data_IF_812847739777
#
_entry.id   IF_812847739777
#
_cell.length_a   1.000
_cell.length_b   1.000
_cell.length_c   1.000
_cell.angle_alpha   90.00
_cell.angle_beta   90.00
_cell.angle_gamma   90.00
#
_symmetry.space_group_name_H-M   'P 1'
#
loop_
_entity.id
_entity.type
_entity.pdbx_description
1 polymer ?
#
# COMPACT_ATOMS: atom_id res chain seq x y z
N UNK A 1 -21.97 66.53 10.04
CA UNK A 1 -20.45 65.60 10.32
C UNK A 1 -20.85 65.07 11.17
N UNK A 2 -20.94 63.72 11.20
CA UNK A 2 -20.92 62.58 12.17
C UNK A 2 -19.37 61.32 11.89
N UNK A 3 -18.83 61.19 13.24
CA UNK A 3 -17.97 60.48 12.96
C UNK A 3 -17.98 59.37 12.41
N UNK A 4 -17.58 58.52 11.87
CA UNK A 4 -17.08 57.03 11.64
C UNK A 4 -16.48 56.10 12.66
N UNK A 5 -16.74 55.26 12.94
CA UNK A 5 -15.86 53.84 13.56
C UNK A 5 -17.05 52.73 12.83
N UNK A 6 -17.18 52.32 11.49
CA UNK A 6 -17.22 51.35 11.43
C UNK A 6 -16.22 49.86 11.58
N UNK A 7 -17.12 49.06 12.50
CA UNK A 7 -16.46 48.01 12.98
C UNK A 7 -15.88 47.03 11.72
N UNK A 8 -14.24 47.07 11.40
CA UNK A 8 -13.40 46.23 10.94
C UNK A 8 -13.90 44.66 11.14
N UNK A 9 -14.62 44.06 10.18
CA UNK A 9 -14.84 42.43 10.58
C UNK A 9 -13.53 41.83 9.34
N UNK A 10 -12.41 42.03 9.50
CA UNK A 10 -11.48 41.02 9.10
C UNK A 10 -11.83 39.21 8.65
N UNK A 11 -12.75 39.41 7.66
CA UNK A 11 -12.75 37.82 7.50
C UNK A 11 -12.01 37.32 6.82
N UNK A 12 -10.70 36.99 6.97
CA UNK A 12 -9.61 36.51 6.44
C UNK A 12 -10.44 35.17 5.30
N UNK A 13 -10.65 35.29 4.58
CA UNK A 13 -11.15 34.50 3.38
C UNK A 13 -9.77 33.23 3.20
N UNK A 14 -10.31 32.19 3.22
CA UNK A 14 -8.67 31.15 3.23
C UNK A 14 -9.33 30.68 2.03
N UNK A 15 -8.17 30.49 1.57
CA UNK A 15 -8.39 30.12 -0.01
C UNK A 15 -8.52 28.15 0.21
N UNK A 16 -9.83 27.94 -0.27
CA UNK A 16 -10.02 26.81 -0.61
C UNK A 16 -8.79 25.60 -1.25
N UNK A 17 -8.92 24.50 -0.35
CA UNK A 17 -7.77 23.89 -0.88
C UNK A 17 -8.13 23.09 -2.11
N UNK A 18 -7.83 22.88 -3.35
CA UNK A 18 -8.17 22.51 -4.73
C UNK A 18 -7.86 20.91 -4.27
N UNK A 19 -8.40 20.39 -4.61
CA UNK A 19 -7.89 18.64 -4.84
C UNK A 19 -7.44 18.45 -5.59
N UNK A 20 -5.74 17.92 -5.12
CA UNK A 20 -4.85 17.42 -6.00
C UNK A 20 -5.42 16.23 -6.41
N UNK A 21 -5.52 16.87 -7.97
CA UNK A 21 -5.92 15.95 -9.03
C UNK A 21 -4.14 15.95 -9.41
N UNK A 22 -3.89 14.62 -9.22
CA UNK A 22 -3.21 13.25 -9.72
C UNK A 22 -2.87 13.85 -11.26
N UNK A 23 -1.42 13.46 -11.43
CA UNK A 23 -0.76 13.76 -12.93
C UNK A 23 -2.17 13.64 -14.05
N UNK A 24 -1.73 14.91 -15.26
CA UNK A 24 -2.86 14.94 -16.32
C UNK A 24 -2.93 13.43 -16.87
N UNK A 25 -4.48 12.97 -17.06
CA UNK A 25 -4.30 11.53 -17.92
C UNK A 25 -4.15 12.36 -19.85
N UNK A 26 -3.59 11.74 -20.24
CA UNK A 26 -3.09 12.11 -21.72
C UNK A 26 -4.02 11.67 -22.28
N UNK A 27 -5.18 11.95 -23.18
CA UNK A 27 -6.39 12.31 -23.83
C UNK A 27 -6.23 11.67 -25.21
N UNK A 28 -4.95 11.39 -25.68
CA UNK A 28 -4.28 10.82 -26.73
C UNK A 28 -3.88 9.83 -27.23
N UNK A 29 -3.25 9.56 -25.51
CA UNK A 29 -2.76 8.01 -25.49
C UNK A 29 -2.96 6.57 -25.99
N UNK A 30 -2.68 5.54 -25.83
CA UNK A 30 -3.34 4.26 -26.23
C UNK A 30 -4.39 3.83 -24.41
N UNK A 31 -5.91 3.53 -24.77
CA UNK A 31 -6.15 3.68 -23.25
C UNK A 31 -5.93 2.14 -22.68
N UNK A 32 -5.59 2.15 -21.41
CA UNK A 32 -4.97 0.98 -20.67
C UNK A 32 -6.18 0.09 -21.01
N UNK A 33 -5.47 -1.01 -21.24
CA UNK A 33 -6.81 -2.44 -21.30
C UNK A 33 -7.42 -2.33 -19.97
N UNK A 34 -8.52 -2.65 -20.42
CA UNK A 34 -9.81 -3.54 -18.95
C UNK A 34 -9.08 -4.31 -18.05
N UNK A 35 -8.98 -4.37 -17.14
CA UNK A 35 -8.21 -5.13 -15.92
C UNK A 35 -8.66 -6.26 -15.67
N UNK A 36 -8.11 -7.72 -16.33
CA UNK A 36 -8.97 -8.69 -16.39
C UNK A 36 -8.51 -9.20 -14.86
N UNK A 37 -8.86 -8.73 -13.82
CA UNK A 37 -8.36 -9.84 -12.36
C UNK A 37 -9.10 -11.10 -12.09
N UNK A 38 -8.12 -12.25 -13.11
CA UNK A 38 -8.64 -13.47 -13.31
C UNK A 38 -8.33 -14.16 -11.52
N UNK A 39 -7.57 -13.11 -10.63
CA UNK A 39 -7.29 -14.34 -9.28
C UNK A 39 -8.44 -13.49 -8.22
N UNK A 40 -9.19 -14.43 -7.98
CA UNK A 40 -9.55 -13.99 -6.20
C UNK A 40 -9.10 -14.36 -5.04
N UNK A 41 -8.70 -13.90 -4.28
CA UNK A 41 -8.20 -13.85 -3.17
C UNK A 41 -9.05 -14.16 -2.18
N UNK A 42 -8.55 -15.34 -1.03
CA UNK A 42 -9.49 -15.83 0.43
C UNK A 42 -9.10 -15.22 1.06
N UNK A 43 -9.87 -15.01 2.00
CA UNK A 43 -9.45 -14.57 3.68
C UNK A 43 -8.82 -15.15 4.26
N UNK A 44 -8.13 -14.72 5.32
CA UNK A 44 -7.43 -15.62 6.10
C UNK A 44 -8.22 -16.49 7.28
N UNK A 45 -9.25 -16.24 7.29
CA UNK A 45 -10.66 -17.12 8.01
C UNK A 45 -10.90 -18.12 6.89
N UNK A 46 -11.51 -17.74 5.91
CA UNK A 46 -11.72 -19.00 4.87
C UNK A 46 -10.19 -19.99 4.66
N UNK A 47 -8.92 -19.57 4.67
CA UNK A 47 -8.11 -20.10 4.02
C UNK A 47 -7.87 -21.46 5.63
N UNK A 48 -8.18 -20.57 7.01
CA UNK A 48 -8.17 -21.52 7.79
C UNK A 48 -9.01 -22.75 7.62
N UNK A 49 -9.97 -22.08 7.68
CA UNK A 49 -11.24 -22.98 7.62
C UNK A 49 -10.89 -24.61 6.19
N UNK A 50 -10.47 -24.07 5.14
CA UNK A 50 -9.92 -24.45 4.26
C UNK A 50 -8.53 -25.90 4.85
N UNK A 51 -7.87 -25.29 5.42
CA UNK A 51 -7.19 -25.91 5.73
C UNK A 51 -7.51 -27.15 7.52
N UNK A 52 -8.70 -26.57 8.20
CA UNK A 52 -8.71 -27.40 9.20
C UNK A 52 -9.71 -29.09 8.53
N UNK A 53 -10.77 -28.33 7.85
CA UNK A 53 -11.24 -29.16 6.70
C UNK A 53 -10.53 -30.40 5.91
N UNK A 54 -9.23 -29.89 5.28
CA UNK A 54 -7.85 -30.69 4.72
C UNK A 54 -7.68 -31.70 5.55
N UNK A 55 -7.03 -30.98 6.97
CA UNK A 55 -6.63 -31.70 7.89
C UNK A 55 -7.28 -33.68 7.86
N UNK A 56 -8.76 -32.99 8.08
CA UNK A 56 -9.67 -34.33 8.64
C UNK A 56 -10.56 -35.35 6.97
N UNK A 57 -10.62 -34.17 6.00
CA UNK A 57 -10.76 -35.18 4.73
C UNK A 57 -9.70 -35.25 3.92
N UNK A 58 -8.86 -34.54 3.70
CA UNK A 58 -8.05 -35.04 2.25
C UNK A 58 -8.59 -33.60 1.20
N UNK A 59 -7.38 -33.83 0.19
CA UNK A 59 -7.32 -32.63 -1.00
C UNK A 59 -8.69 -32.87 -1.89
N UNK A 60 -8.97 -33.67 -2.01
CA UNK A 60 -10.15 -33.93 -3.00
C UNK A 60 -11.40 -33.64 -2.33
N UNK A 61 -12.08 -33.94 -1.15
CA UNK A 61 -12.83 -33.50 -0.11
C UNK A 61 -12.76 -32.53 -0.30
N UNK A 62 -11.96 -31.84 0.33
CA UNK A 62 -11.38 -29.80 0.41
C UNK A 62 -12.18 -29.20 -0.73
N UNK A 63 -11.99 -29.56 -2.16
CA UNK A 63 -12.04 -28.95 -3.42
C UNK A 63 -13.35 -28.74 -3.36
N UNK A 64 -13.82 -30.31 -3.22
CA UNK A 64 -15.32 -30.40 -3.54
C UNK A 64 -16.32 -29.70 -2.50
N UNK A 65 -15.91 -29.22 -1.60
CA UNK A 65 -16.75 -29.04 -0.41
C UNK A 65 -16.51 -27.15 -0.42
N UNK A 66 -15.40 -26.83 -0.73
CA UNK A 66 -15.49 -25.14 -0.46
C UNK A 66 -15.18 -24.40 -2.04
N UNK A 67 -15.02 -25.42 -3.53
CA UNK A 67 -14.35 -25.36 -5.11
C UNK A 67 -15.21 -26.23 -5.65
N UNK A 68 -16.39 -26.16 -5.36
CA UNK A 68 -17.15 -27.46 -6.52
C UNK A 68 -17.36 -27.17 -7.66
N UNK A 69 -17.86 -25.79 -7.60
CA UNK A 69 -17.98 -24.95 -8.84
C UNK A 69 -17.18 -24.42 -9.74
N UNK A 70 -15.94 -24.56 -9.31
CA UNK A 70 -14.54 -24.17 -10.51
C UNK A 70 -14.23 -25.27 -11.39
N UNK A 71 -13.87 -24.95 -12.96
CA UNK A 71 -13.19 -25.59 -13.84
C UNK A 71 -11.96 -26.15 -13.61
N UNK A 72 -11.91 -27.36 -13.97
CA UNK A 72 -10.80 -28.55 -13.78
C UNK A 72 -9.48 -27.22 -13.78
N UNK A 73 -8.89 -26.83 -14.70
CA UNK A 73 -8.25 -25.86 -14.60
C UNK A 73 -8.08 -24.57 -12.94
N UNK A 74 -8.85 -24.55 -13.18
CA UNK A 74 -8.94 -23.42 -12.05
C UNK A 74 -8.94 -24.18 -10.07
N UNK A 75 -9.64 -25.43 -10.91
CA UNK A 75 -9.49 -26.56 -9.31
C UNK A 75 -7.91 -26.65 -9.18
N UNK A 76 -7.40 -26.73 -10.13
CA UNK A 76 -5.85 -27.75 -10.30
C UNK A 76 -4.76 -26.14 -9.56
N UNK A 77 -5.60 -24.63 -9.80
CA UNK A 77 -4.98 -23.90 -9.04
C UNK A 77 -4.85 -23.61 -8.08
N UNK A 78 -6.31 -24.41 -7.06
CA UNK A 78 -6.51 -24.03 -6.05
C UNK A 78 -5.86 -24.72 -5.15
N UNK A 79 -5.69 -26.40 -5.77
CA UNK A 79 -4.97 -27.53 -5.19
C UNK A 79 -3.65 -27.04 -4.81
N UNK A 80 -3.10 -25.78 -5.84
CA UNK A 80 -1.35 -25.37 -5.55
C UNK A 80 -1.51 -24.10 -4.56
N UNK A 81 -2.74 -23.21 -4.33
CA UNK A 81 -3.06 -22.31 -3.58
C UNK A 81 -2.82 -23.26 -2.23
N UNK A 82 -3.94 -24.05 -2.00
CA UNK A 82 -4.14 -24.69 -0.45
C UNK A 82 -2.94 -25.03 -0.26
N UNK A 83 -1.82 -25.86 -0.84
CA UNK A 83 -0.41 -26.68 -0.72
C UNK A 83 0.26 -25.65 0.28
N UNK A 84 0.31 -24.31 -0.91
CA UNK A 84 1.13 -22.48 -0.36
C UNK A 84 0.48 -22.26 0.82
N UNK A 85 -0.84 -22.28 1.37
CA UNK A 85 -1.36 -22.39 2.50
C UNK A 85 -1.34 -23.08 3.37
N UNK A 86 -0.99 -24.35 3.40
CA UNK A 86 -0.25 -25.56 4.13
C UNK A 86 1.24 -24.94 4.62
N UNK A 87 2.23 -24.56 3.56
CA UNK A 87 3.53 -24.46 3.76
C UNK A 87 3.73 -23.01 4.60
N UNK A 88 2.74 -21.94 5.02
CA UNK A 88 2.45 -21.06 5.65
C UNK A 88 1.01 -20.70 6.66
N UNK A 89 1.25 -22.06 7.35
CA UNK A 89 -0.08 -22.73 8.24
C UNK A 89 0.08 -21.24 9.32
N UNK A 90 1.07 -21.43 10.12
CA UNK A 90 1.57 -20.99 11.57
C UNK A 90 0.65 -19.30 11.05
N UNK A 91 1.28 -18.77 10.20
CA UNK A 91 1.19 -17.20 9.69
C UNK A 91 -0.55 -17.19 9.62
N UNK A 92 -1.23 -18.00 9.24
CA UNK A 92 -2.87 -18.03 8.70
C UNK A 92 -3.29 -18.13 9.88
N UNK A 93 -2.72 -19.05 10.69
CA UNK A 93 -3.89 -19.06 12.00
C UNK A 93 -3.34 -17.81 13.04
N UNK A 94 -2.44 -17.37 12.83
CA UNK A 94 -1.85 -16.05 13.35
C UNK A 94 -2.75 -14.62 13.07
N UNK A 95 -2.74 -14.83 11.62
CA UNK A 95 -3.67 -13.68 10.91
C UNK A 95 -5.24 -14.06 10.82
N UNK A 96 -5.80 -15.27 11.64
CA UNK A 96 -6.92 -15.69 11.76
C UNK A 96 -7.51 -15.93 13.07
N UNK A 97 -6.75 -15.83 13.51
CA UNK A 97 -6.83 -15.46 15.69
C UNK A 97 -7.62 -14.39 15.92
N UNK A 98 -7.05 -13.15 15.18
CA UNK A 98 -7.05 -11.81 15.28
C UNK A 98 -8.21 -11.54 14.75
N UNK A 99 -9.16 -10.91 15.28
CA UNK A 99 -11.08 -10.27 14.51
C UNK A 99 -10.41 -9.22 13.38
N UNK A 100 -9.41 -8.69 13.70
CA UNK A 100 -8.81 -7.01 13.01
C UNK A 100 -8.17 -8.02 11.34
N UNK A 101 -7.75 -9.02 11.85
CA UNK A 101 -7.11 -9.47 10.74
C UNK A 101 -7.30 -10.55 9.60
N UNK A 102 -8.47 -11.17 10.13
CA UNK A 102 -9.04 -12.26 9.61
C UNK A 102 -10.02 -12.57 8.20
N UNK A 103 -10.64 -11.24 8.26
CA UNK A 103 -10.86 -10.74 7.25
C UNK A 103 -10.10 -10.06 6.12
N UNK A 104 -9.02 -10.13 6.80
CA UNK A 104 -8.10 -9.46 5.56
C UNK A 104 -7.73 -10.84 4.78
N UNK A 105 -7.56 -10.07 2.93
CA UNK A 105 -7.11 -10.89 2.08
C UNK A 105 -5.62 -11.09 1.80
N UNK A 106 -5.31 -10.16 2.39
CA UNK A 106 -3.66 -9.57 2.11
C UNK A 106 -2.92 -9.21 3.24
N UNK A 107 -1.36 -9.98 4.15
CA UNK A 107 -1.36 -8.71 4.98
C UNK A 107 -0.19 -7.81 4.58
N UNK A 108 0.45 -6.81 4.57
CA UNK A 108 1.30 -6.23 4.03
C UNK A 108 2.14 -5.77 5.28
N UNK A 109 3.59 -5.97 5.39
CA UNK A 109 4.35 -5.29 6.53
C UNK A 109 4.02 -4.00 6.97
N UNK A 110 4.45 -3.54 7.73
CA UNK A 110 3.80 -2.12 8.35
C UNK A 110 5.04 -0.89 7.68
N UNK A 111 6.30 -1.40 7.11
CA UNK A 111 6.78 -0.77 6.18
C UNK A 111 6.95 -0.71 4.77
N UNK A 112 5.31 -1.66 4.27
CA UNK A 112 5.17 -1.77 2.57
C UNK A 112 4.56 -0.15 2.32
N UNK A 113 4.18 0.36 3.24
CA UNK A 113 3.39 1.69 3.20
C UNK A 113 3.54 3.02 4.09
N UNK A 114 4.45 2.74 4.69
CA UNK A 114 5.07 4.03 5.40
C UNK A 114 6.03 5.03 4.59
N UNK A 115 5.38 5.94 4.36
CA UNK A 115 6.18 7.27 3.11
C UNK A 115 6.31 7.77 4.58
N UNK A 116 7.36 8.69 4.09
CA UNK A 116 7.18 9.58 4.92
C UNK A 116 6.91 10.91 4.81
N UNK A 117 6.35 11.67 6.27
CA UNK A 117 5.30 13.24 6.05
C UNK A 117 5.60 14.28 4.65
N UNK A 118 4.25 14.37 4.52
CA UNK A 118 4.79 15.76 3.19
C UNK A 118 5.50 16.56 3.19
N UNK A 119 5.78 16.93 4.58
CA UNK A 119 6.58 17.96 4.49
C UNK A 119 8.14 17.53 4.65
N UNK A 120 8.66 16.24 4.92
CA UNK A 120 9.70 16.08 4.96
C UNK A 120 9.72 15.68 3.33
N UNK A 121 8.97 15.12 2.91
CA UNK A 121 9.28 14.77 1.64
C UNK A 121 9.56 16.13 0.44
N UNK A 122 9.27 17.35 1.00
CA UNK A 122 9.00 18.67 0.65
C UNK A 122 10.64 18.89 0.68
N UNK A 123 10.76 18.81 1.83
CA UNK A 123 12.62 19.12 2.28
C UNK A 123 13.65 18.61 1.47
N UNK A 124 13.34 17.48 1.35
CA UNK A 124 14.14 16.55 0.12
C UNK A 124 14.22 16.61 -1.04
N UNK A 125 13.01 16.95 -1.51
CA UNK A 125 12.48 17.70 -2.94
C UNK A 125 13.12 18.85 -2.95
N UNK A 126 13.28 19.96 -1.93
CA UNK A 126 13.84 21.05 -2.30
C UNK A 126 15.24 20.86 -2.23
N UNK A 127 16.16 20.07 -1.27
CA UNK A 127 17.45 19.59 -1.21
C UNK A 127 18.09 18.72 -3.06
N UNK A 128 17.09 17.84 -3.02
CA UNK A 128 17.51 17.75 -4.68
C UNK A 128 17.65 18.70 -5.45
N UNK A 129 16.46 19.87 -5.62
CA UNK A 129 17.31 21.12 -6.73
C UNK A 129 17.75 21.81 -6.41
N UNK A 130 18.44 22.21 -5.17
CA UNK A 130 19.64 22.82 -5.21
C UNK A 130 20.90 21.69 -5.43
N UNK A 131 20.84 20.96 -5.07
CA UNK A 131 22.08 19.86 -5.37
C UNK A 131 22.36 20.01 -6.96
N UNK A 132 21.29 19.65 -7.82
CA UNK A 132 21.07 19.74 -9.08
C UNK A 132 21.69 21.30 -10.04
N UNK A 133 20.71 22.55 -9.19
CA UNK A 133 21.12 23.91 -9.42
C UNK A 133 22.67 23.94 -9.27
N UNK A 134 23.47 23.52 -8.27
CA UNK A 134 24.72 23.18 -7.78
C UNK A 134 25.39 22.42 -9.06
N UNK A 135 25.20 21.95 -9.97
CA UNK A 135 25.77 20.87 -11.33
C UNK A 135 25.86 19.62 -10.39
N UNK A 136 25.59 19.07 -9.17
CA UNK A 136 25.83 17.92 -8.42
C UNK A 136 24.34 17.39 -8.47
N UNK A 137 24.58 15.58 -9.61
CA UNK A 137 24.32 14.50 -9.57
C UNK A 137 23.38 14.09 -8.69
N UNK A 138 22.29 13.90 -8.13
CA UNK A 138 22.06 13.27 -6.89
C UNK A 138 21.93 12.28 -7.53
N UNK A 139 22.26 10.78 -7.02
CA UNK A 139 22.21 9.48 -6.84
C UNK A 139 20.74 8.67 -6.67
N UNK A 140 20.75 7.43 -6.61
CA UNK A 140 18.99 7.05 -5.94
C UNK A 140 20.12 6.43 -4.70
N UNK A 141 21.52 6.34 -4.74
CA UNK A 141 21.97 6.05 -3.21
C UNK A 141 22.16 7.04 -1.92
N UNK A 142 22.44 8.44 -2.66
CA UNK A 142 22.21 9.40 -1.91
C UNK A 142 20.96 9.82 -1.52
N UNK A 143 19.57 10.03 -2.55
CA UNK A 143 18.51 10.06 -2.05
C UNK A 143 18.03 9.11 -0.60
N UNK A 144 18.32 7.95 -1.07
CA UNK A 144 18.17 6.93 0.03
C UNK A 144 18.97 7.24 1.52
N UNK A 145 19.49 7.68 1.68
CA UNK A 145 20.70 8.32 2.66
C UNK A 145 19.78 9.11 2.97
N UNK A 146 19.58 10.55 2.33
CA UNK A 146 19.12 11.40 2.94
C UNK A 146 17.60 11.03 3.26
N UNK A 147 16.81 10.45 2.75
CA UNK A 147 15.97 9.82 3.03
C UNK A 147 15.08 9.17 4.47
N UNK A 148 16.69 8.31 4.88
CA UNK A 148 16.28 7.27 5.72
C UNK A 148 17.52 8.25 6.96
N UNK A 149 17.48 9.48 6.87
CA UNK A 149 17.93 10.49 8.11
C UNK A 149 17.10 11.21 8.14
N UNK A 150 16.19 11.59 6.88
CA UNK A 150 14.63 12.16 7.25
C UNK A 150 13.98 11.35 8.60
N UNK A 151 13.70 10.22 8.01
CA UNK A 151 13.01 8.94 8.73
C UNK A 151 13.13 9.07 10.53
N UNK A 152 14.62 8.72 10.45
CA UNK A 152 14.94 9.04 11.95
C UNK A 152 14.61 10.62 12.69
N UNK A 153 15.29 11.47 12.03
CA UNK A 153 14.68 12.63 12.25
C UNK A 153 13.04 13.25 13.09
N UNK A 154 12.36 12.08 12.21
CA UNK A 154 10.96 11.71 13.05
C UNK A 154 10.82 10.91 13.88
N UNK A 155 11.42 10.52 14.30
CA UNK A 155 11.30 9.09 14.92
C UNK A 155 10.65 7.73 14.69
N UNK A 156 11.00 7.23 12.92
CA UNK A 156 10.40 6.58 12.39
C UNK A 156 11.80 5.37 12.51
N UNK A 157 11.33 4.12 12.86
CA UNK A 157 12.06 3.27 13.10
C UNK A 157 12.61 2.87 11.63
N UNK A 158 13.81 1.81 12.05
CA UNK A 158 14.78 1.41 10.69
C UNK A 158 13.55 0.18 9.96
N UNK A 159 12.86 -0.45 11.13
CA UNK A 159 12.16 -1.69 10.39
C UNK A 159 10.73 -0.84 9.68
N UNK A 160 10.01 0.30 9.58
CA UNK A 160 9.36 0.98 9.25
C UNK A 160 9.22 1.89 8.03
N UNK A 161 10.72 2.45 7.76
CA UNK A 161 10.49 3.11 6.47
C UNK A 161 12.26 2.32 6.17
N UNK A 162 12.00 2.14 4.61
CA UNK A 162 12.81 1.38 4.10
C UNK A 162 14.02 2.06 2.99
N UNK A 163 13.18 3.28 2.46
CA UNK A 163 13.56 3.58 1.50
C UNK A 163 13.81 2.80 -0.11
N UNK A 164 13.17 2.20 0.06
CA UNK A 164 13.05 0.51 -1.00
C UNK A 164 13.03 1.30 -2.35
N UNK A 165 13.04 0.63 -3.47
CA UNK A 165 13.10 1.29 -4.54
C UNK A 165 12.31 1.42 -5.42
N UNK A 166 10.92 0.62 -4.59
CA UNK A 166 9.43 1.21 -4.99
C UNK A 166 9.30 2.75 -4.46
N UNK A 167 9.95 3.16 -3.19
CA UNK A 167 9.52 4.49 -2.80
C UNK A 167 10.45 5.58 -3.51
N UNK A 168 11.95 4.70 -3.50
CA UNK A 168 12.46 5.95 -4.46
C UNK A 168 12.55 6.19 -6.30
N UNK A 169 11.80 4.93 -6.37
CA UNK A 169 10.98 4.93 -8.03
C UNK A 169 9.94 6.26 -8.06
N UNK A 170 9.42 6.31 -7.30
CA UNK A 170 8.13 7.36 -6.72
C UNK A 170 8.38 9.01 -6.49
N UNK A 171 9.18 8.62 -5.68
CA UNK A 171 9.83 10.28 -5.71
C UNK A 171 10.31 10.81 -6.48
#
# INVERSE_FOLDING_TARGET
MAIHKRAMELTYDQPQRLPKIGRPVSKYGPKKKPRQYKNTVVTYSERLSVIQYFDTCGMQSTLSAFYGNLTMTARETMRKKIYSWLANRDHIETMASSARTASKRCWRPLSAGTTLTAAAEEQLAQWVLDMRKDGVPVTQAMLRVMALEAAIDLGIEDHEFLAGWHWIHGF
#
